data_IF_484533781653
#
_entry.id   IF_484533781653
#
_cell.length_a   1.000
_cell.length_b   1.000
_cell.length_c   1.000
_cell.angle_alpha   90.00
_cell.angle_beta   90.00
_cell.angle_gamma   90.00
#
_symmetry.space_group_name_H-M   'P 1'
#
loop_
_entity.id
_entity.type
_entity.pdbx_description
1 polymer ?
#
# COMPACT_ATOMS: atom_id res chain seq x y z
N UNK A 1 64.62 40.95 48.63
CA UNK A 1 64.04 39.29 48.70
C UNK A 1 62.50 39.14 48.62
N UNK A 2 61.59 39.44 48.35
CA UNK A 2 60.15 39.67 48.43
C UNK A 2 59.63 39.27 46.28
N UNK A 3 60.32 39.86 45.30
CA UNK A 3 59.63 38.87 43.66
C UNK A 3 59.43 37.73 44.06
N UNK A 4 60.10 36.78 44.84
CA UNK A 4 60.38 35.14 44.53
C UNK A 4 58.83 34.44 45.04
N UNK A 5 58.64 35.61 46.06
CA UNK A 5 57.62 34.99 46.91
C UNK A 5 55.74 34.84 46.20
N UNK A 6 55.83 35.97 45.54
CA UNK A 6 54.54 36.57 45.01
C UNK A 6 54.36 35.86 43.62
N UNK A 7 55.50 35.04 42.99
CA UNK A 7 55.54 33.83 41.58
C UNK A 7 54.89 32.89 42.52
N UNK A 8 55.57 32.44 43.52
CA UNK A 8 54.97 31.12 43.86
C UNK A 8 53.49 30.54 44.15
N UNK A 9 53.09 32.22 44.64
CA UNK A 9 51.76 31.93 45.42
C UNK A 9 50.89 31.47 44.47
N UNK A 10 51.11 32.60 43.30
CA UNK A 10 50.66 33.05 42.43
C UNK A 10 50.43 31.19 41.18
N UNK A 11 51.47 30.95 41.57
CA UNK A 11 51.57 29.53 40.26
C UNK A 11 50.40 28.23 41.22
N UNK A 12 50.57 28.35 42.57
CA UNK A 12 49.74 27.13 43.25
C UNK A 12 48.23 27.59 42.99
N UNK A 13 47.66 28.82 42.78
CA UNK A 13 46.48 29.67 42.46
C UNK A 13 45.88 29.04 40.81
N UNK A 14 46.91 29.38 40.69
CA UNK A 14 46.71 28.87 38.83
C UNK A 14 46.35 27.28 38.76
N UNK A 15 47.05 26.56 39.54
CA UNK A 15 47.13 24.94 39.62
C UNK A 15 45.96 24.32 40.65
N UNK A 16 45.57 24.82 41.50
CA UNK A 16 44.08 24.61 41.72
C UNK A 16 42.88 25.03 41.58
N UNK A 17 42.56 25.84 40.70
CA UNK A 17 41.90 26.39 40.02
C UNK A 17 41.71 25.28 39.09
N UNK A 18 42.58 24.94 38.24
CA UNK A 18 42.95 23.50 37.07
C UNK A 18 42.34 22.31 37.52
N UNK A 19 42.10 22.04 38.76
CA UNK A 19 41.67 20.62 39.07
C UNK A 19 40.04 20.85 39.58
N UNK A 20 38.90 22.13 39.54
CA UNK A 20 37.86 22.50 40.13
C UNK A 20 37.47 22.43 38.60
N UNK A 21 38.21 22.67 37.47
CA UNK A 21 37.46 23.12 35.99
C UNK A 21 37.33 21.80 35.33
N UNK A 22 37.98 21.10 35.22
CA UNK A 22 38.38 19.78 34.53
C UNK A 22 37.27 18.64 35.13
N UNK A 23 36.80 18.89 36.12
CA UNK A 23 35.91 17.45 36.66
C UNK A 23 34.57 18.49 35.95
N UNK A 24 34.43 19.19 36.26
CA UNK A 24 33.06 20.01 36.06
C UNK A 24 32.45 20.12 34.36
N UNK A 25 33.57 20.22 33.72
CA UNK A 25 33.34 20.53 31.99
C UNK A 25 33.26 18.80 31.76
N UNK A 26 34.35 18.31 32.47
CA UNK A 26 33.77 16.77 31.71
C UNK A 26 32.52 16.21 32.59
N UNK A 27 32.00 16.38 33.52
CA UNK A 27 30.18 16.31 33.78
C UNK A 27 29.19 16.93 33.16
N UNK A 28 29.83 18.19 32.28
CA UNK A 28 28.78 18.87 31.91
C UNK A 28 29.06 17.96 30.30
N UNK A 29 30.12 17.96 29.63
CA UNK A 29 29.89 17.00 28.25
C UNK A 29 29.40 15.88 28.81
N UNK A 30 30.07 15.21 29.58
CA UNK A 30 28.98 13.59 29.62
C UNK A 30 27.41 14.22 30.18
N UNK A 31 26.67 15.13 30.57
CA UNK A 31 25.44 15.03 30.40
C UNK A 31 25.05 15.74 29.44
N UNK A 32 25.64 16.69 28.68
CA UNK A 32 25.18 16.57 27.02
C UNK A 32 25.55 16.00 26.41
N UNK A 33 26.27 14.89 25.94
CA UNK A 33 26.91 13.39 25.20
C UNK A 33 25.44 12.57 25.65
N UNK A 34 25.29 12.66 27.06
CA UNK A 34 24.09 11.22 27.32
C UNK A 34 22.63 12.47 27.02
N UNK A 35 22.18 13.55 27.04
CA UNK A 35 21.09 14.36 27.03
C UNK A 35 20.87 13.99 25.54
N UNK A 36 22.02 14.59 24.14
CA UNK A 36 21.91 14.35 23.02
C UNK A 36 22.08 12.71 22.34
N UNK A 37 22.69 11.85 23.19
CA UNK A 37 22.39 10.55 22.55
C UNK A 37 20.65 10.07 22.98
N UNK A 38 20.26 10.79 23.81
CA UNK A 38 18.68 10.59 23.98
C UNK A 38 17.63 11.05 23.33
N UNK A 39 18.02 12.21 22.55
CA UNK A 39 17.40 12.70 21.42
C UNK A 39 17.30 12.20 20.24
N UNK A 40 18.62 11.66 19.65
CA UNK A 40 18.88 11.03 18.62
C UNK A 40 18.14 9.54 18.23
N UNK A 41 17.06 9.22 19.34
CA UNK A 41 16.24 8.13 19.07
C UNK A 41 15.10 8.32 18.33
N UNK A 42 15.30 8.95 17.03
CA UNK A 42 14.16 9.46 16.02
C UNK A 42 13.35 8.50 15.05
N UNK A 43 13.18 7.36 16.25
CA UNK A 43 11.94 6.72 16.52
C UNK A 43 10.86 7.59 16.48
N UNK A 44 10.42 7.97 15.32
CA UNK A 44 8.77 8.46 15.41
C UNK A 44 8.43 7.06 16.26
N UNK A 45 7.59 7.08 17.31
CA UNK A 45 6.38 5.83 17.63
C UNK A 45 6.20 4.95 16.57
N UNK A 46 6.01 4.07 16.68
CA UNK A 46 5.69 3.61 15.31
C UNK A 46 4.07 3.83 14.99
N UNK A 47 3.87 4.56 14.37
CA UNK A 47 2.54 5.24 14.19
C UNK A 47 2.08 3.69 13.63
N UNK A 48 0.67 3.46 14.47
CA UNK A 48 0.24 2.53 13.98
C UNK A 48 -0.83 3.17 12.86
N UNK A 49 0.03 2.11 12.10
CA UNK A 49 -0.67 2.20 10.26
C UNK A 49 -2.77 2.05 10.25
N UNK A 50 -2.86 3.20 9.88
CA UNK A 50 -4.95 3.27 9.91
C UNK A 50 -4.69 2.33 8.58
N UNK A 51 -3.83 1.81 7.88
CA UNK A 51 -4.46 1.15 6.45
C UNK A 51 -3.56 -0.53 6.99
N UNK A 52 -4.99 -1.02 6.55
CA UNK A 52 -4.31 -2.86 6.33
C UNK A 52 -4.22 -3.17 4.91
N UNK A 53 -3.14 -4.07 4.73
CA UNK A 53 -2.88 -5.19 3.45
C UNK A 53 -3.12 -6.16 3.57
N UNK A 54 -3.67 -6.62 2.26
CA UNK A 54 -4.28 -7.82 1.84
C UNK A 54 -3.29 -8.41 1.25
N UNK A 55 -2.01 -9.10 0.79
CA UNK A 55 -1.33 -9.50 -0.49
C UNK A 55 -2.35 -10.08 -1.44
N UNK A 56 -2.51 -9.39 -2.88
CA UNK A 56 -2.33 -10.20 -3.98
C UNK A 56 -1.62 -10.52 -4.96
N UNK A 57 -1.70 -11.69 -5.72
CA UNK A 57 -0.35 -12.19 -6.37
C UNK A 57 -0.13 -11.80 -7.51
N UNK A 58 -0.43 -10.73 -8.10
CA UNK A 58 -0.41 -10.09 -9.29
C UNK A 58 -0.35 -8.65 -8.71
N UNK A 59 -0.39 -7.75 -9.93
CA UNK A 59 -0.53 -6.45 -9.76
C UNK A 59 -2.18 -5.86 -9.61
N UNK A 60 -2.35 -5.50 -8.60
CA UNK A 60 -4.19 -5.15 -8.72
C UNK A 60 -4.00 -3.53 -8.96
N UNK A 61 -4.81 -3.95 -9.86
CA UNK A 61 -5.03 -2.39 -10.89
C UNK A 61 -6.58 -1.96 -10.92
N UNK A 62 -7.31 -2.47 -10.80
CA UNK A 62 -8.90 -1.82 -10.45
C UNK A 62 -9.76 -2.74 -9.33
N UNK A 63 -10.12 -1.80 -8.35
CA UNK A 63 -11.21 -2.72 -7.63
C UNK A 63 -12.51 -2.18 -8.02
N UNK A 64 -13.45 -2.96 -7.63
CA UNK A 64 -14.99 -3.16 -7.41
C UNK A 64 -15.54 -3.06 -5.86
N UNK A 65 -16.59 -2.90 -4.89
CA UNK A 65 -16.97 -3.17 -3.34
C UNK A 65 -18.22 -3.73 -3.92
N UNK A 66 -18.72 -4.65 -3.67
CA UNK A 66 -20.03 -5.01 -3.34
C UNK A 66 -20.34 -6.15 -2.06
N UNK A 67 -21.35 -5.33 -1.20
CA UNK A 67 -21.67 -6.14 -0.16
C UNK A 67 -20.39 -6.34 0.79
N UNK A 68 -20.40 -7.15 1.49
CA UNK A 68 -19.07 -7.71 2.15
C UNK A 68 -17.40 -8.35 1.01
N UNK A 69 -17.39 -7.79 -0.18
CA UNK A 69 -16.49 -8.72 -1.08
C UNK A 69 -15.92 -7.17 -1.85
N UNK A 70 -14.75 -7.29 -1.52
CA UNK A 70 -13.86 -6.10 -3.22
C UNK A 70 -13.88 -7.53 -3.77
N UNK A 71 -14.07 -6.89 -5.23
CA UNK A 71 -13.76 -7.59 -6.27
C UNK A 71 -12.17 -6.68 -7.16
N UNK A 72 -11.58 -7.52 -7.50
CA UNK A 72 -9.67 -6.55 -7.49
C UNK A 72 -9.44 -7.62 -9.01
N UNK A 73 -9.02 -6.64 -9.73
CA UNK A 73 -8.87 -6.83 -11.21
C UNK A 73 -6.69 -6.61 -10.96
N UNK A 74 -6.12 -8.38 -10.64
CA UNK A 74 -4.96 -8.66 -10.36
C UNK A 74 -4.36 -8.94 -11.45
N UNK A 75 -4.27 -8.33 -12.50
CA UNK A 75 -3.72 -8.28 -13.51
C UNK A 75 -3.26 -10.11 -13.98
N UNK A 76 -2.57 -10.88 -13.84
CA UNK A 76 -1.73 -12.34 -14.25
C UNK A 76 -2.59 -12.74 -13.85
N UNK A 77 -3.24 -12.90 -12.30
CA UNK A 77 -3.89 -13.80 -11.43
C UNK A 77 -5.63 -13.52 -11.92
N UNK A 78 -5.69 -12.89 -12.74
CA UNK A 78 -7.44 -12.66 -13.31
C UNK A 78 -8.05 -11.66 -12.13
N UNK A 79 -9.31 -12.17 -11.84
CA UNK A 79 -10.35 -11.72 -10.59
C UNK A 79 -9.78 -11.97 -9.18
N UNK A 80 -9.52 -11.22 -8.16
CA UNK A 80 -9.01 -11.81 -7.15
C UNK A 80 -10.50 -11.46 -6.35
N UNK A 81 -11.12 -12.50 -5.56
CA UNK A 81 -12.24 -11.84 -4.41
C UNK A 81 -11.81 -12.23 -3.27
N UNK A 82 -12.59 -11.12 -2.59
CA UNK A 82 -11.60 -11.09 -1.21
C UNK A 82 -12.82 -10.72 -0.22
N UNK A 83 -12.91 -11.33 0.75
CA UNK A 83 -13.94 -11.16 2.20
C UNK A 83 -13.58 -9.96 2.44
N UNK A 84 -14.09 -8.71 2.68
CA UNK A 84 -13.74 -7.58 3.76
C UNK A 84 -15.05 -7.52 4.83
N UNK A 85 -15.56 -8.49 5.11
CA UNK A 85 -17.01 -7.93 6.32
C UNK A 85 -15.70 -7.76 7.21
N UNK A 86 -14.76 -7.43 7.68
CA UNK A 86 -13.92 -6.96 8.20
C UNK A 86 -13.00 -6.19 7.96
N UNK A 87 -13.09 -4.94 7.36
CA UNK A 87 -11.96 -4.15 6.81
C UNK A 87 -10.97 -3.69 7.35
N UNK A 88 -10.69 -4.37 8.89
CA UNK A 88 -9.72 -4.23 9.59
C UNK A 88 -8.91 -5.94 9.53
N UNK A 89 -9.20 -6.47 8.71
CA UNK A 89 -8.54 -8.11 8.78
C UNK A 89 -9.56 -8.46 7.58
N UNK A 90 -8.98 -8.19 6.53
CA UNK A 90 -9.36 -8.66 4.93
C UNK A 90 -9.35 -10.44 4.93
N UNK A 91 -10.09 -10.86 4.15
CA UNK A 91 -9.84 -12.33 4.08
C UNK A 91 -9.13 -12.88 3.07
N UNK A 92 -8.09 -13.90 3.11
CA UNK A 92 -7.30 -14.10 1.92
C UNK A 92 -8.25 -14.41 0.52
N UNK A 93 -7.49 -13.94 -0.65
CA UNK A 93 -7.82 -13.47 -2.03
C UNK A 93 -7.97 -15.40 -2.19
N UNK A 94 -9.07 -15.73 -2.78
CA UNK A 94 -10.17 -16.72 -4.46
C UNK A 94 -9.90 -15.71 -5.40
N UNK A 95 -8.95 -16.69 -5.97
CA UNK A 95 -8.96 -16.28 -7.52
C UNK A 95 -10.03 -16.81 -8.71
N UNK A 96 -10.46 -16.19 -9.44
CA UNK A 96 -10.47 -17.03 -10.82
C UNK A 96 -9.72 -16.13 -12.40
N UNK A 97 -8.92 -17.31 -12.95
CA UNK A 97 -7.66 -17.19 -14.32
C UNK A 97 -8.75 -15.95 -15.09
N UNK A 98 -8.17 -15.53 -15.68
CA UNK A 98 -8.78 -14.78 -17.11
C UNK A 98 -7.23 -15.04 -18.25
N UNK A 99 -8.51 -15.14 -19.03
CA UNK A 99 -6.64 -15.01 -20.16
C UNK A 99 -6.23 -13.79 -21.10
N UNK A 100 -5.64 -13.38 -19.95
CA UNK A 100 -4.64 -12.21 -20.24
C UNK A 100 -4.74 -11.23 -18.53
N UNK A 101 -4.45 -9.97 -18.48
CA UNK A 101 -4.26 -9.42 -17.87
C UNK A 101 -5.83 -8.37 -17.47
N UNK A 102 -5.99 -8.87 -16.13
CA UNK A 102 -6.94 -7.96 -15.63
C UNK A 102 -6.78 -6.18 -15.38
N UNK A 103 -7.71 -5.82 -15.99
CA UNK A 103 -7.38 -3.97 -15.60
C UNK A 103 -8.33 -3.18 -14.85
N UNK A 104 -9.49 -3.97 -15.04
CA UNK A 104 -10.21 -2.97 -14.50
C UNK A 104 -11.36 -3.99 -14.46
N UNK A 105 -12.43 -3.81 -13.56
CA UNK A 105 -13.46 -4.66 -13.15
C UNK A 105 -14.62 -4.05 -12.79
N UNK A 106 -15.70 -4.80 -12.99
CA UNK A 106 -17.48 -3.68 -12.72
C UNK A 106 -18.11 -4.73 -12.00
N UNK A 107 -18.98 -4.83 -11.19
CA UNK A 107 -19.74 -5.86 -10.46
C UNK A 107 -21.24 -5.19 -10.71
N UNK A 108 -21.97 -6.11 -11.30
CA UNK A 108 -23.50 -6.26 -10.97
C UNK A 108 -24.17 -7.14 -11.01
N UNK A 109 -24.68 -7.09 -9.84
CA UNK A 109 -25.72 -8.28 -9.61
C UNK A 109 -24.58 -9.38 -9.19
N UNK A 110 -25.37 -10.61 -9.90
CA UNK A 110 -24.49 -11.61 -9.67
C UNK A 110 -23.33 -12.32 -10.86
N UNK A 111 -23.04 -10.60 -11.58
CA UNK A 111 -21.69 -11.28 -12.60
C UNK A 111 -20.40 -9.93 -12.47
N UNK A 112 -19.27 -10.25 -12.26
CA UNK A 112 -18.07 -9.35 -12.82
C UNK A 112 -17.72 -9.12 -13.65
N UNK A 113 -17.58 -7.91 -14.25
CA UNK A 113 -17.50 -7.48 -15.41
C UNK A 113 -16.13 -7.24 -15.61
N UNK A 114 -15.04 -8.15 -16.32
CA UNK A 114 -13.33 -7.71 -16.07
C UNK A 114 -13.24 -7.52 -17.48
N UNK A 115 -12.34 -6.30 -17.54
CA UNK A 115 -11.85 -5.97 -18.43
C UNK A 115 -10.39 -6.23 -18.90
N UNK A 116 -9.93 -7.45 -19.97
CA UNK A 116 -8.89 -8.21 -19.88
C UNK A 116 -8.09 -7.67 -21.39
N UNK A 117 -6.56 -7.27 -20.66
CA UNK A 117 -6.01 -7.02 -22.10
C UNK A 117 -5.84 -7.89 -23.11
N UNK A 118 -5.00 -8.39 -24.39
CA UNK A 118 -5.72 -8.05 -25.55
C UNK A 118 -7.32 -8.43 -25.51
N UNK A 119 -7.82 -7.42 -26.15
CA UNK A 119 -9.25 -8.18 -26.74
C UNK A 119 -10.17 -8.92 -26.02
N UNK A 120 -10.44 -8.40 -24.83
CA UNK A 120 -12.04 -9.47 -24.25
C UNK A 120 -12.63 -8.51 -23.05
N UNK A 121 -13.21 -8.63 -22.64
CA UNK A 121 -14.12 -8.26 -21.42
C UNK A 121 -14.49 -10.04 -20.96
N UNK A 122 -14.05 -10.29 -19.82
CA UNK A 122 -14.42 -11.47 -19.18
C UNK A 122 -15.65 -11.30 -18.33
N UNK A 123 -16.94 -11.94 -18.37
CA UNK A 123 -18.13 -12.01 -17.71
C UNK A 123 -18.07 -13.26 -16.69
N UNK A 124 -18.33 -13.56 -15.51
CA UNK A 124 -17.67 -14.14 -14.29
C UNK A 124 -19.20 -14.18 -13.47
N UNK A 125 -19.31 -15.08 -13.23
CA UNK A 125 -20.36 -15.74 -12.31
C UNK A 125 -19.89 -15.60 -10.63
N UNK A 126 -20.71 -15.20 -9.74
CA UNK A 126 -20.24 -14.57 -8.77
C UNK A 126 -20.89 -14.54 -7.74
N UNK A 127 -22.13 -15.34 -8.00
CA UNK A 127 -23.23 -15.70 -7.11
C UNK A 127 -22.62 -16.00 -5.81
N UNK A 128 -21.75 -17.13 -5.82
CA UNK A 128 -20.93 -17.61 -4.60
C UNK A 128 -19.46 -16.68 -4.94
N UNK A 129 -19.60 -15.91 -4.15
CA UNK A 129 -17.90 -15.16 -4.30
C UNK A 129 -16.86 -15.92 -3.55
N UNK A 130 -16.89 -16.99 -3.32
CA UNK A 130 -16.23 -17.89 -2.63
C UNK A 130 -15.92 -18.56 -3.59
N UNK A 131 -16.12 -18.96 -4.42
CA UNK A 131 -15.82 -19.81 -5.76
C UNK A 131 -17.03 -19.12 -7.13
N UNK A 132 -16.44 -18.06 -7.29
CA UNK A 132 -16.38 -17.42 -9.04
C UNK A 132 -16.31 -18.43 -9.72
N UNK A 133 -17.23 -18.36 -11.11
CA UNK A 133 -17.71 -19.21 -11.98
C UNK A 133 -16.87 -19.05 -12.94
N UNK A 134 -16.20 -20.52 -14.10
CA UNK A 134 -15.69 -20.27 -15.02
C UNK A 134 -15.98 -18.52 -16.15
N UNK A 135 -14.90 -18.15 -16.78
CA UNK A 135 -15.19 -16.73 -17.67
C UNK A 135 -15.77 -17.16 -18.80
N UNK A 136 -16.60 -16.61 -19.50
CA UNK A 136 -17.27 -16.26 -20.64
C UNK A 136 -16.56 -15.19 -21.39
N UNK A 137 -16.00 -15.16 -22.42
CA UNK A 137 -15.43 -13.89 -22.71
C UNK A 137 -16.42 -13.29 -24.10
N UNK A 138 -16.26 -11.83 -24.00
CA UNK A 138 -16.73 -11.08 -25.36
C UNK A 138 -15.45 -10.53 -25.99
N UNK A 139 -15.53 -10.92 -27.17
CA UNK A 139 -14.46 -9.62 -27.44
C UNK A 139 -14.48 -8.49 -28.46
N UNK A 140 -13.41 -7.87 -28.00
CA UNK A 140 -12.71 -6.71 -28.30
C UNK A 140 -12.27 -6.49 -29.62
N UNK A 141 -12.02 -5.31 -29.87
CA UNK A 141 -10.45 -5.16 -30.89
C UNK A 141 -9.53 -4.50 -30.32
N UNK A 142 -9.22 -3.74 -29.58
CA UNK A 142 -8.36 -3.15 -28.67
C UNK A 142 -7.90 -3.94 -27.67
N UNK A 143 -7.27 -2.86 -26.65
CA UNK A 143 -6.58 -3.15 -25.39
C UNK A 143 -7.89 -2.56 -24.16
N UNK A 144 -8.43 -3.78 -23.85
CA UNK A 144 -9.60 -3.58 -22.59
C UNK A 144 -8.94 -2.95 -21.28
N UNK A 145 -9.11 -1.53 -21.33
CA UNK A 145 -8.62 -1.36 -20.20
C UNK A 145 -9.41 -0.92 -18.81
N UNK A 146 -10.38 -0.46 -18.96
CA UNK A 146 -11.92 -0.22 -17.91
C UNK A 146 -13.29 -1.04 -18.44
N UNK A 147 -13.51 -0.87 -17.69
CA UNK A 147 -15.39 -1.44 -17.83
C UNK A 147 -16.22 -0.86 -17.14
N UNK A 148 -17.54 -0.09 -17.61
CA UNK A 148 -18.65 0.30 -16.94
C UNK A 148 -19.78 -0.44 -17.51
N UNK A 149 -21.00 -0.82 -16.53
CA UNK A 149 -22.08 -1.67 -17.05
C UNK A 149 -23.61 -0.64 -16.14
N UNK A 150 -24.04 -0.35 -17.36
CA UNK A 150 -25.27 0.37 -17.24
C UNK A 150 -26.80 -0.22 -17.72
N UNK A 151 -27.51 -0.65 -17.62
CA UNK A 151 -28.73 -1.91 -17.88
C UNK A 151 -28.02 -2.92 -18.40
N UNK A 152 -27.93 -3.00 -19.34
CA UNK A 152 -27.98 -4.45 -20.78
C UNK A 152 -26.87 -4.03 -21.17
N UNK A 153 -26.70 -3.17 -21.13
CA UNK A 153 -24.86 -3.17 -21.33
C UNK A 153 -23.69 -2.50 -20.96
N UNK A 154 -22.43 -3.45 -21.53
CA UNK A 154 -21.26 -3.00 -20.71
C UNK A 154 -20.40 -2.33 -21.89
N UNK A 155 -19.65 -1.04 -21.38
CA UNK A 155 -18.80 -0.25 -21.68
C UNK A 155 -17.48 0.10 -21.44
N UNK A 156 -16.42 -0.56 -22.49
CA UNK A 156 -15.10 -0.96 -22.31
C UNK A 156 -14.37 0.00 -23.49
N UNK A 157 -13.45 0.85 -22.61
CA UNK A 157 -12.46 1.13 -22.81
C UNK A 157 -11.65 0.63 -23.57
N UNK A 158 -11.67 0.57 -24.93
CA UNK A 158 -10.84 -0.50 -25.81
C UNK A 158 -9.76 0.29 -26.46
N UNK A 159 -8.96 0.96 -26.14
CA UNK A 159 -7.62 1.21 -26.49
C UNK A 159 -7.74 2.44 -27.53
N UNK A 160 -6.79 2.08 -28.91
CA UNK A 160 -7.03 2.70 -30.03
C UNK A 160 -8.53 2.26 -30.70
N UNK A 161 -9.14 1.38 -30.42
CA UNK A 161 -10.88 1.36 -31.09
C UNK A 161 -12.07 2.43 -30.53
N UNK A 162 -11.47 2.97 -29.58
CA UNK A 162 -11.99 3.61 -28.60
C UNK A 162 -12.93 3.09 -27.77
N UNK A 163 -14.58 3.53 -28.10
CA UNK A 163 -15.32 2.81 -26.92
C UNK A 163 -15.87 1.56 -27.67
N UNK A 164 -15.90 0.28 -26.89
CA UNK A 164 -16.40 -0.89 -26.98
C UNK A 164 -17.54 -1.20 -26.03
N UNK A 165 -19.01 -1.01 -27.60
CA UNK A 165 -20.32 -1.52 -26.34
C UNK A 165 -21.26 -2.67 -26.75
N UNK A 166 -21.31 -3.70 -25.52
CA UNK A 166 -21.45 -5.04 -25.46
C UNK A 166 -22.87 -5.20 -25.08
N UNK A 167 -23.31 -5.94 -25.54
CA UNK A 167 -25.12 -6.29 -25.13
C UNK A 167 -24.34 -7.41 -24.00
N UNK A 168 -24.92 -7.33 -23.17
CA UNK A 168 -24.66 -8.06 -21.78
C UNK A 168 -26.51 -8.66 -21.48
N UNK A 169 -26.87 -8.47 -22.22
CA UNK A 169 -28.76 -9.37 -21.68
C UNK A 169 -28.74 -10.58 -21.17
N UNK A 170 -27.97 -11.03 -21.95
CA UNK A 170 -27.58 -12.55 -21.65
C UNK A 170 -26.44 -12.92 -21.22
N UNK A 171 -26.44 -13.04 -20.20
CA UNK A 171 -24.91 -13.69 -19.54
C UNK A 171 -25.02 -15.00 -20.04
N UNK A 172 -24.60 -15.34 -20.89
CA UNK A 172 -24.51 -17.13 -21.40
C UNK A 172 -22.82 -17.20 -20.58
#
# INVERSE_FOLDING_TARGET
MQKSKKTKILLIILLGSMFIVIPNLLISIQRDIEKNSNEINTTRPPQESSVYYEDTTGDAAGVYVSGDYAYVADTISGLAVIDISDPTNPGTPVYEDTFGFAYGVYVSGDYAYVAVGPWHLAVIDISDPRNPGTPVYEATTGYAWDVYVSGDYAYVADDTSGLAVIDISDPT
#
